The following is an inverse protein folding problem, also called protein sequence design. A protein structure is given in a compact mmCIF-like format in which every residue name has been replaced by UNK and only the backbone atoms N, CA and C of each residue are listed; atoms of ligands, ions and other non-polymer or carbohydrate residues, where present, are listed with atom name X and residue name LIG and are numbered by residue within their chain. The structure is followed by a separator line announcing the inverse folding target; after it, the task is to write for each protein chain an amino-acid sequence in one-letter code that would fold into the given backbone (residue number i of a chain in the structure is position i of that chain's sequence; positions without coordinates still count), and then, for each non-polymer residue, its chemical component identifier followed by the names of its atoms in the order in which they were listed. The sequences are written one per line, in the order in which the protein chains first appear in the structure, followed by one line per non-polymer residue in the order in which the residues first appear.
data_IF_829091763245
#
_entry.id   IF_829091763245
#
_cell.length_a   1.000
_cell.length_b   1.000
_cell.length_c   1.000
_cell.angle_alpha   90.00
_cell.angle_beta   90.00
_cell.angle_gamma   90.00
#
_symmetry.space_group_name_H-M   'P 1'
#
loop_
_entity.id
_entity.type
_entity.pdbx_description
1 polymer ?
#
# COMPACT_ATOMS: atom_id res chain seq x y z
N UNK A 1 10.29 -15.87 -23.44
CA UNK A 1 9.16 -16.55 -22.44
C UNK A 1 9.70 -16.44 -21.16
N UNK A 2 8.94 -14.69 -20.89
CA UNK A 2 9.47 -14.19 -19.47
C UNK A 2 8.38 -14.65 -18.64
N UNK A 3 8.58 -14.99 -17.15
CA UNK A 3 7.34 -15.50 -16.27
C UNK A 3 6.55 -14.20 -15.75
N UNK A 4 6.16 -13.87 -15.81
CA UNK A 4 5.12 -12.94 -15.16
C UNK A 4 5.20 -13.28 -13.63
N UNK A 5 6.09 -12.39 -12.67
CA UNK A 5 6.05 -12.44 -11.23
C UNK A 5 4.38 -12.78 -11.09
N UNK A 6 4.23 -14.28 -10.24
CA UNK A 6 2.45 -14.27 -9.76
C UNK A 6 2.39 -12.73 -9.11
N UNK A 7 1.55 -12.01 -10.05
CA UNK A 7 0.68 -10.66 -9.37
C UNK A 7 -0.59 -11.26 -8.32
N UNK A 8 -0.67 -10.63 -7.62
CA UNK A 8 -1.84 -10.78 -6.91
C UNK A 8 -3.18 -11.24 -7.30
N UNK A 9 -3.61 -11.91 -7.69
CA UNK A 9 -5.03 -12.16 -8.33
C UNK A 9 -6.30 -11.48 -7.55
N UNK A 10 -6.23 -10.22 -7.46
CA UNK A 10 -7.16 -9.57 -6.26
C UNK A 10 -8.61 -9.71 -6.73
N UNK A 11 -8.60 -10.30 -8.34
CA UNK A 11 -10.54 -10.42 -8.32
C UNK A 11 -10.83 -11.91 -7.51
N UNK A 12 -9.78 -12.50 -7.67
CA UNK A 12 -9.87 -14.09 -7.22
C UNK A 12 -9.82 -14.05 -5.95
N UNK A 13 -9.12 -13.57 -5.17
CA UNK A 13 -9.33 -12.93 -3.85
C UNK A 13 -10.37 -12.77 -3.18
N UNK A 14 -10.65 -11.40 -4.21
CA UNK A 14 -12.03 -10.88 -3.75
C UNK A 14 -13.54 -12.22 -3.49
N UNK A 15 -13.92 -12.79 -4.91
CA UNK A 15 -14.53 -14.18 -5.26
C UNK A 15 -14.57 -15.24 -3.91
N UNK A 16 -13.11 -15.39 -3.37
CA UNK A 16 -13.14 -16.09 -2.21
C UNK A 16 -13.88 -15.76 -0.92
N UNK A 17 -13.62 -14.70 -0.86
CA UNK A 17 -14.32 -13.55 0.12
C UNK A 17 -15.62 -13.68 0.36
N UNK A 18 -16.10 -13.36 -0.83
CA UNK A 18 -18.09 -12.93 -0.70
C UNK A 18 -18.11 -13.93 -0.97
N UNK A 19 -18.07 -15.54 -1.47
CA UNK A 19 -18.50 -16.73 -2.02
C UNK A 19 -18.49 -17.16 -0.77
N UNK A 20 -17.80 -16.84 0.45
CA UNK A 20 -17.73 -17.62 2.26
C UNK A 20 -17.05 -18.90 1.71
N UNK A 21 -16.07 -19.04 0.46
CA UNK A 21 -14.38 -19.59 0.64
C UNK A 21 -13.39 -19.81 1.39
N UNK A 22 -13.10 -18.24 1.96
CA UNK A 22 -12.45 -17.97 3.04
C UNK A 22 -12.98 -16.68 3.78
N UNK A 23 -12.66 -16.77 5.18
CA UNK A 23 -12.62 -15.82 5.95
C UNK A 23 -11.73 -14.42 5.20
N UNK A 24 -12.16 -13.20 5.30
CA UNK A 24 -11.49 -12.00 4.75
C UNK A 24 -10.15 -11.92 5.59
N UNK A 25 -9.00 -11.95 5.15
CA UNK A 25 -7.67 -11.65 5.87
C UNK A 25 -7.46 -10.61 6.74
N UNK A 26 -6.78 -10.73 7.67
CA UNK A 26 -6.85 -9.15 8.66
C UNK A 26 -5.47 -8.56 7.96
N UNK A 27 -4.56 -8.93 7.65
CA UNK A 27 -2.96 -8.60 7.15
C UNK A 27 -2.82 -9.25 5.81
N UNK A 28 -2.76 -8.53 4.58
CA UNK A 28 -2.16 -8.93 3.39
C UNK A 28 -0.70 -7.93 3.51
N UNK A 29 0.61 -8.90 3.37
CA UNK A 29 1.74 -8.77 2.82
C UNK A 29 2.64 -8.75 1.90
N UNK A 30 3.30 -7.58 1.17
CA UNK A 30 3.94 -7.74 -0.46
C UNK A 30 4.71 -6.42 -0.70
N UNK A 31 5.42 -7.00 -1.87
CA UNK A 31 6.45 -6.15 -2.48
C UNK A 31 5.68 -6.04 -3.34
N UNK A 32 5.12 -4.61 -4.08
CA UNK A 32 3.93 -4.17 -5.27
C UNK A 32 5.13 -4.00 -6.06
N UNK A 33 6.39 -3.32 -5.88
CA UNK A 33 7.37 -2.31 -7.09
C UNK A 33 9.13 -3.70 -7.19
N UNK A 34 9.60 -4.00 -7.94
CA UNK A 34 10.53 -4.31 -8.26
C UNK A 34 10.68 -6.05 -7.14
N UNK A 35 9.63 -7.01 -7.25
CA UNK A 35 10.02 -7.79 -6.42
C UNK A 35 11.52 -8.58 -6.69
N UNK A 36 12.17 -9.20 -6.11
CA UNK A 36 13.46 -10.29 -5.93
C UNK A 36 12.82 -11.25 -5.61
N UNK A 37 13.09 -12.27 -6.00
CA UNK A 37 14.07 -12.26 -7.51
C UNK A 37 13.14 -12.39 -9.08
N UNK A 38 11.45 -11.93 -8.76
CA UNK A 38 10.72 -12.34 -9.76
C UNK A 38 10.71 -10.83 -10.90
N UNK A 39 11.38 -9.60 -9.95
CA UNK A 39 11.32 -8.73 -10.99
C UNK A 39 9.97 -8.04 -11.79
N UNK A 40 8.65 -8.49 -10.93
CA UNK A 40 7.43 -8.21 -11.42
C UNK A 40 6.89 -6.63 -10.65
N UNK A 41 6.25 -5.94 -11.24
CA UNK A 41 5.69 -4.40 -10.50
C UNK A 41 3.78 -4.49 -10.89
N UNK A 42 3.53 -4.43 -9.39
CA UNK A 42 1.77 -4.71 -9.57
C UNK A 42 1.43 -3.35 -10.39
N UNK A 43 0.59 -3.49 -11.56
CA UNK A 43 -0.43 -2.17 -11.96
C UNK A 43 -0.80 -1.51 -11.24
N UNK A 44 -1.02 0.07 -11.69
CA UNK A 44 -1.83 0.71 -10.94
C UNK A 44 -3.41 0.36 -11.06
N UNK A 45 -3.80 -0.34 -11.72
CA UNK A 45 -5.11 -1.06 -11.51
C UNK A 45 -5.64 -2.03 -10.19
N UNK A 46 -4.37 -2.98 -10.57
CA UNK A 46 -4.06 -4.16 -9.70
C UNK A 46 -3.65 -3.30 -8.29
N UNK A 47 -3.13 -2.04 -7.77
CA UNK A 47 -3.03 -1.69 -6.89
C UNK A 47 -4.08 -1.35 -6.32
N UNK A 48 -5.08 -0.33 -7.12
CA UNK A 48 -6.87 0.48 -6.93
C UNK A 48 -7.45 -0.55 -6.44
N UNK A 49 -7.41 -1.54 -7.04
CA UNK A 49 -8.18 -3.37 -6.66
C UNK A 49 -8.29 -3.67 -5.10
N UNK A 50 -6.36 -3.61 -4.69
CA UNK A 50 -6.46 -4.24 -3.68
C UNK A 50 -7.09 -3.06 -2.79
N UNK A 51 -6.75 -1.94 -2.97
CA UNK A 51 -7.15 -0.75 -1.79
C UNK A 51 -8.51 -0.48 -1.59
N UNK A 52 -9.20 -1.16 -2.77
CA UNK A 52 -10.53 -1.08 -2.58
C UNK A 52 -10.97 -2.07 -1.62
N UNK A 53 -10.69 -3.50 -2.45
CA UNK A 53 -11.00 -4.65 -1.15
C UNK A 53 -10.49 -3.95 -0.04
N UNK A 54 -9.28 -3.86 0.48
CA UNK A 54 -8.85 -4.02 1.26
C UNK A 54 -9.56 -2.61 2.61
N UNK A 55 -10.14 -2.12 2.23
CA UNK A 55 -11.09 -0.81 2.53
C UNK A 55 -12.28 -1.64 3.01
N UNK A 56 -12.79 -2.29 1.72
CA UNK A 56 -14.85 -3.07 2.30
C UNK A 56 -14.22 -3.91 3.21
N UNK A 57 -13.08 -4.67 3.20
CA UNK A 57 -13.52 -5.91 4.41
C UNK A 57 -12.78 -5.98 5.41
N UNK A 58 -11.83 -4.64 5.34
CA UNK A 58 -11.66 -4.16 6.68
C UNK A 58 -10.07 -4.70 7.12
N UNK A 59 -9.35 -5.27 5.75
CA UNK A 59 -8.05 -5.78 6.05
C UNK A 59 -6.77 -4.82 6.24
N UNK A 60 -5.81 -5.38 6.55
CA UNK A 60 -4.54 -3.93 6.19
C UNK A 60 -3.30 -4.39 5.37
N UNK A 61 -3.37 -4.01 4.10
CA UNK A 61 -2.75 -3.83 3.24
C UNK A 61 -0.85 -3.52 3.89
N UNK A 62 -0.07 -4.07 4.13
CA UNK A 62 1.54 -3.53 4.33
C UNK A 62 1.90 -4.32 2.92
N UNK A 63 2.66 -3.11 2.59
CA UNK A 63 3.64 -3.02 1.21
C UNK A 63 5.22 -2.16 1.35
N UNK A 64 5.72 -3.30 1.76
CA UNK A 64 7.42 -3.29 1.80
C UNK A 64 7.57 -2.52 -0.03
N UNK A 65 8.00 -0.71 0.35
CA UNK A 65 8.30 0.13 -0.98
C UNK A 65 9.70 0.64 -0.68
N UNK A 66 10.78 -0.38 -0.32
CA UNK A 66 11.58 0.40 -0.16
C UNK A 66 12.61 1.06 -1.32
N UNK A 67 12.22 0.42 -2.47
CA UNK A 67 12.61 0.80 -3.93
C UNK A 67 12.38 2.54 -4.19
N UNK A 68 11.29 3.14 -3.79
CA UNK A 68 10.73 4.24 -3.86
C UNK A 68 11.60 5.79 -4.06
N UNK A 69 12.88 5.48 -3.03
CA UNK A 69 13.22 6.81 -2.78
C UNK A 69 15.07 6.65 -3.72
N UNK A 70 14.96 5.21 -4.28
CA UNK A 70 16.57 5.06 -5.07
C UNK A 70 16.14 5.67 -6.53
N UNK A 71 14.83 5.98 -6.66
CA UNK A 71 13.74 6.41 -8.26
C UNK A 71 14.88 8.09 -8.24
N UNK A 72 15.84 8.44 -8.66
CA UNK A 72 16.58 10.03 -9.23
C UNK A 72 15.35 10.50 -10.46
N UNK A 73 14.80 9.47 -11.17
CA UNK A 73 13.77 10.00 -12.66
C UNK A 73 13.04 11.08 -12.05
N UNK A 74 13.36 12.30 -13.18
CA UNK A 74 12.53 13.89 -13.31
C UNK A 74 11.18 13.20 -14.04
N UNK A 75 10.25 13.62 -12.86
CA UNK A 75 8.96 13.37 -12.83
C UNK A 75 8.56 13.99 -14.54
N UNK A 76 9.10 15.11 -14.79
CA UNK A 76 9.17 15.97 -16.34
C UNK A 76 9.73 15.13 -17.24
N UNK A 77 10.65 14.07 -17.02
CA UNK A 77 11.67 13.61 -18.25
C UNK A 77 11.23 12.13 -18.46
N UNK A 78 10.98 11.24 -17.05
CA UNK A 78 11.17 9.91 -17.17
C UNK A 78 9.52 9.21 -17.13
N UNK A 79 8.47 10.05 -17.08
CA UNK A 79 7.58 9.41 -16.37
C UNK A 79 7.10 9.43 -14.88
N UNK A 80 5.70 9.42 -14.60
CA UNK A 80 5.38 9.42 -13.24
C UNK A 80 5.96 8.00 -12.50
N UNK A 81 6.20 8.17 -11.06
CA UNK A 81 6.72 7.45 -10.25
C UNK A 81 5.96 6.30 -10.08
N UNK A 82 6.30 5.12 -9.90
CA UNK A 82 4.73 4.18 -9.30
C UNK A 82 3.95 4.42 -7.97
N UNK A 83 2.80 4.78 -8.07
CA UNK A 83 2.06 5.16 -7.02
C UNK A 83 2.21 4.00 -5.33
N UNK A 84 2.50 4.38 -4.78
CA UNK A 84 2.72 3.66 -3.52
C UNK A 84 1.07 3.35 -2.70
N UNK A 85 1.28 2.22 -2.34
CA UNK A 85 -0.05 1.68 -2.18
C UNK A 85 -0.71 2.46 -0.83
N UNK A 86 0.17 3.44 -0.27
CA UNK A 86 -0.44 4.21 0.52
C UNK A 86 -1.25 5.40 0.03
N UNK A 87 -0.81 5.96 -1.13
CA UNK A 87 -1.48 6.74 -1.86
C UNK A 87 -3.23 6.36 -2.16
N UNK A 88 -3.60 5.49 -2.31
CA UNK A 88 -4.72 4.59 -2.54
C UNK A 88 -5.76 5.07 -1.17
N UNK A 89 -5.20 5.58 -0.03
CA UNK A 89 -6.02 5.41 0.88
C UNK A 89 -7.05 6.92 0.91
N UNK A 90 -6.57 7.62 0.32
CA UNK A 90 -7.39 8.64 -0.33
C UNK A 90 -8.43 8.36 -1.41
N UNK A 91 -9.73 8.91 -0.75
CA UNK A 91 -10.61 8.66 -1.67
C UNK A 91 -10.39 9.50 -3.41
N UNK A 92 -10.40 8.69 -4.58
CA UNK A 92 -10.16 9.96 -5.49
C UNK A 92 -11.23 10.49 -5.68
N UNK A 93 -11.41 11.76 -5.27
CA UNK A 93 -12.01 12.73 -5.96
C UNK A 93 -12.87 12.37 -7.25
N UNK A 94 -13.61 13.26 -7.70
CA UNK A 94 -14.22 13.11 -9.04
C UNK A 94 -13.21 13.88 -10.41
N UNK A 95 -12.21 14.20 -9.70
CA UNK A 95 -11.33 15.41 -10.36
C UNK A 95 -9.84 14.76 -10.00
N UNK A 96 -8.67 14.57 -11.11
CA UNK A 96 -7.67 14.35 -10.82
C UNK A 96 -6.52 15.51 -10.02
N UNK A 97 -7.53 16.38 -9.52
CA UNK A 97 -6.46 17.14 -8.47
C UNK A 97 -5.75 16.45 -7.23
N UNK A 98 -4.70 16.94 -7.10
CA UNK A 98 -3.89 16.77 -5.85
C UNK A 98 -4.65 17.50 -5.01
N UNK A 99 -5.09 17.09 -3.87
CA UNK A 99 -5.56 17.66 -2.63
C UNK A 99 -4.57 18.13 -1.90
N UNK A 100 -4.15 19.19 -1.77
CA UNK A 100 -2.62 19.91 -1.01
C UNK A 100 -3.30 19.47 0.48
N UNK A 101 -2.13 18.56 0.94
CA UNK A 101 -2.40 17.96 2.33
C UNK A 101 -2.16 18.09 4.00
N UNK A 102 -3.21 19.05 3.42
CA UNK A 102 -3.38 19.85 4.94
C UNK A 102 -4.74 19.95 5.74
N UNK A 103 -5.66 18.97 5.22
CA UNK A 103 -7.01 18.31 5.40
C UNK A 103 -7.37 16.97 6.59
N UNK A 104 -7.84 17.30 7.54
CA UNK A 104 -8.06 16.02 7.69
C UNK A 104 -8.85 15.28 7.14
N UNK A 105 -8.15 14.04 6.17
CA UNK A 105 -8.60 13.45 5.15
C UNK A 105 -9.82 12.17 6.07
N UNK A 106 -10.93 12.25 5.96
CA UNK A 106 -11.57 10.99 6.18
C UNK A 106 -11.04 9.09 5.39
N UNK A 107 -10.10 9.32 5.78
CA UNK A 107 -8.99 8.10 5.29
C UNK A 107 -9.45 7.20 6.25
N UNK A 108 -10.26 6.21 6.60
CA UNK A 108 -10.17 5.18 7.35
C UNK A 108 -11.85 5.28 8.52
N UNK A 109 -12.85 4.86 7.12
CA UNK A 109 -13.94 4.59 7.90
C UNK A 109 -13.93 3.24 8.29
N UNK A 110 -14.28 3.13 9.51
CA UNK A 110 -14.19 1.74 10.30
C UNK A 110 -15.43 0.82 9.20
N UNK A 111 -15.25 -0.32 9.40
CA UNK A 111 -16.46 -1.02 8.18
C UNK A 111 -17.40 -1.47 9.33
N UNK A 112 -18.72 -2.31 9.35
CA UNK A 112 -19.20 -2.40 9.74
C UNK A 112 -19.09 -3.22 11.26
N UNK A 113 -17.84 -4.12 11.11
CA UNK A 113 -17.31 -5.17 11.78
C UNK A 113 -16.18 -4.05 12.94
N UNK A 114 -15.91 -2.78 12.43
CA UNK A 114 -15.35 -2.34 13.32
C UNK A 114 -13.95 -2.55 13.13
N UNK A 115 -13.08 -3.13 12.21
CA UNK A 115 -11.94 -2.58 11.48
C UNK A 115 -11.57 -1.94 10.62
N UNK A 116 -10.22 -1.38 10.67
CA UNK A 116 -9.89 -0.45 9.95
C UNK A 116 -9.47 -0.75 8.73
N UNK A 117 -9.62 -1.05 7.29
CA UNK A 117 -8.77 -1.35 6.63
C UNK A 117 -8.49 -0.43 5.81
N UNK A 118 -7.17 -0.68 5.12
CA UNK A 118 -6.20 0.46 4.24
C UNK A 118 -5.16 0.04 3.90
N UNK A 119 -4.07 1.02 3.38
CA UNK A 119 -2.73 0.22 3.05
C UNK A 119 -1.65 1.28 3.65
N UNK A 120 -0.67 0.28 4.51
CA UNK A 120 0.39 1.06 4.85
C UNK A 120 1.43 0.57 4.14
N UNK A 121 2.28 1.72 3.77
CA UNK A 121 3.44 1.62 2.97
C UNK A 121 4.66 1.90 4.03
N UNK A 122 5.64 0.57 3.78
CA UNK A 122 6.89 0.80 4.11
C UNK A 122 8.13 0.82 4.41
N UNK A 123 9.25 2.00 4.44
CA UNK A 123 10.29 2.30 3.73
C UNK A 123 11.63 2.15 4.58
N UNK A 124 12.98 2.23 3.89
CA UNK A 124 13.87 1.97 4.63
C UNK A 124 15.20 2.55 3.80
N UNK A 125 15.90 3.36 4.99
CA UNK A 125 17.15 3.94 4.47
C UNK A 125 17.84 2.68 4.29
N UNK A 126 18.13 1.25 5.12
CA UNK A 126 19.15 0.20 5.73
C UNK A 126 19.61 0.13 3.94
N UNK A 127 18.99 -0.09 3.25
CA UNK A 127 19.48 0.08 1.64
C UNK A 127 20.05 0.55 0.60
N UNK A 128 19.75 2.21 1.06
CA UNK A 128 20.27 3.25 0.17
C UNK A 128 21.12 4.08 0.94
N UNK A 129 21.76 3.92 2.19
CA UNK A 129 22.28 5.26 2.78
C UNK A 129 23.55 4.53 3.64
N UNK A 130 22.83 3.64 4.48
CA UNK A 130 24.22 2.45 5.00
C UNK A 130 23.38 1.42 5.91
N UNK A 131 23.77 0.62 6.02
CA UNK A 131 23.57 -0.77 6.59
C UNK A 131 23.56 -0.29 8.34
N UNK A 132 24.12 0.51 8.76
CA UNK A 132 24.20 0.84 9.96
C UNK A 132 23.08 2.37 10.28
N UNK A 133 22.25 2.36 9.95
CA UNK A 133 21.67 4.08 10.02
C UNK A 133 19.92 3.08 10.81
N UNK A 134 19.82 2.12 10.58
CA UNK A 134 18.76 1.92 11.24
C UNK A 134 17.26 2.45 11.50
N UNK A 135 17.30 3.49 10.59
CA UNK A 135 15.86 4.06 10.45
C UNK A 135 15.43 3.63 8.72
N UNK A 136 13.53 3.57 9.04
CA UNK A 136 12.59 3.79 8.19
C UNK A 136 11.66 4.63 8.45
N UNK A 137 10.18 4.38 8.14
CA UNK A 137 8.96 5.27 8.50
C UNK A 137 7.95 3.86 7.29
N UNK A 138 6.64 4.73 7.97
CA UNK A 138 5.18 4.04 7.67
C UNK A 138 4.62 5.48 7.16
N UNK A 139 4.21 4.75 6.23
CA UNK A 139 2.82 5.92 5.70
C UNK A 139 1.35 5.06 5.53
N UNK A 140 0.30 5.19 6.89
CA UNK A 140 -0.36 4.48 6.56
C UNK A 140 -1.80 5.39 7.38
N UNK A 141 -3.02 4.77 7.22
CA UNK A 141 -4.25 5.25 7.64
C UNK A 141 -3.95 5.63 9.25
N UNK A 142 -4.35 7.07 9.72
CA UNK A 142 -4.58 7.46 10.85
C UNK A 142 -4.59 6.85 12.14
N UNK A 143 -5.49 5.86 11.46
CA UNK A 143 -5.93 5.22 13.19
C UNK A 143 -4.76 3.90 13.72
N UNK A 144 -4.36 3.35 12.28
CA UNK A 144 -2.94 2.77 12.41
C UNK A 144 -1.89 3.17 13.16
N UNK A 145 -1.81 4.14 12.17
CA UNK A 145 -0.29 5.46 12.94
C UNK A 145 -0.67 5.52 14.41
N UNK A 146 -1.50 6.08 15.00
CA UNK A 146 -2.28 5.80 16.22
C UNK A 146 -1.80 4.68 17.43
N UNK A 147 -2.62 3.62 16.70
CA UNK A 147 -2.69 2.45 17.55
C UNK A 147 -0.87 1.98 17.49
N UNK A 148 0.15 2.18 16.18
CA UNK A 148 1.50 1.50 16.45
C UNK A 148 1.97 2.90 17.40
N UNK A 149 2.13 3.76 17.28
CA UNK A 149 2.63 5.11 18.14
C UNK A 149 2.47 4.98 19.74
N UNK A 150 1.59 4.17 20.14
CA UNK A 150 0.80 3.82 21.33
C UNK A 150 1.49 3.15 22.03
N UNK A 151 2.39 1.96 21.47
CA UNK A 151 3.54 0.91 21.39
C UNK A 151 4.77 1.15 21.65
N UNK A 152 5.32 2.70 21.75
CA UNK A 152 6.23 3.12 22.50
C UNK A 152 7.58 2.71 21.27
N UNK A 153 7.49 2.21 20.32
CA UNK A 153 8.40 2.29 19.32
C UNK A 153 8.31 2.66 18.19
N UNK A 154 8.85 3.25 17.40
CA UNK A 154 8.84 3.22 15.54
C UNK A 154 10.38 3.11 15.21
#
# INVERSE_FOLDING_TARGET
SGAAAAEVDVDRLATLVEDGGMDAPRMIYLIPTHHNPTAGTMSVESRRKLAEFAREHGVLVVADEVYHLLDWRDEKTDGRRPARMAEFNRPFGPSGGRDNGDGPGKGGRRTGSGKVGGCASVSSFTKIFAPGVRVGWIEAPAPVVRDLASYGYL
#
